data_IF_654479073280
#
_entry.id   IF_654479073280
#
_cell.length_a   1.000
_cell.length_b   1.000
_cell.length_c   1.000
_cell.angle_alpha   90.00
_cell.angle_beta   90.00
_cell.angle_gamma   90.00
#
_symmetry.space_group_name_H-M   'P 1'
#
loop_
_entity.id
_entity.type
_entity.pdbx_description
1 polymer ?
#
# COMPACT_ATOMS: atom_id res chain seq x y z
N UNK A 1 20.87 -3.54 -14.05
CA UNK A 1 20.89 -4.60 -13.16
C UNK A 1 19.81 -4.18 -11.73
N UNK A 2 18.93 -5.22 -10.80
CA UNK A 2 18.36 -4.62 -10.38
C UNK A 2 19.18 -4.63 -8.45
N UNK A 3 19.10 -3.22 -8.11
CA UNK A 3 20.15 -2.89 -6.67
C UNK A 3 21.77 -2.50 -7.14
N UNK A 4 21.50 -1.68 -8.56
CA UNK A 4 22.94 -1.45 -9.39
C UNK A 4 23.01 0.04 -8.68
N UNK A 5 24.58 -0.47 -8.09
CA UNK A 5 24.91 0.70 -7.68
C UNK A 5 25.66 2.12 -8.86
N UNK A 6 25.76 1.42 -9.57
CA UNK A 6 25.98 2.52 -10.90
C UNK A 6 24.58 3.20 -11.29
N UNK A 7 23.30 2.05 -11.24
CA UNK A 7 22.04 3.07 -11.62
C UNK A 7 21.63 3.88 -10.67
N UNK A 8 22.25 3.72 -9.12
CA UNK A 8 22.11 5.13 -8.46
C UNK A 8 22.78 6.16 -8.40
N UNK A 9 24.12 5.91 -9.20
CA UNK A 9 25.39 7.01 -9.48
C UNK A 9 24.44 7.98 -10.39
N UNK A 10 23.80 7.24 -11.27
CA UNK A 10 23.03 7.98 -12.58
C UNK A 10 22.37 9.10 -12.33
N UNK A 11 21.61 9.21 -11.07
CA UNK A 11 20.51 9.93 -10.75
C UNK A 11 20.98 10.68 -9.00
N UNK A 12 22.01 10.37 -8.52
CA UNK A 12 22.98 11.10 -7.58
C UNK A 12 23.02 12.82 -7.72
N UNK A 13 22.77 13.05 -8.78
CA UNK A 13 23.01 14.90 -8.44
C UNK A 13 21.20 15.42 -7.79
N UNK A 14 20.36 14.18 -8.48
CA UNK A 14 18.97 14.28 -7.76
C UNK A 14 18.77 14.05 -6.36
N UNK A 15 19.64 12.82 -6.08
CA UNK A 15 19.59 12.13 -4.88
C UNK A 15 19.76 13.37 -3.80
N UNK A 16 21.03 14.45 -4.10
CA UNK A 16 21.70 15.18 -3.20
C UNK A 16 20.58 16.27 -3.02
N UNK A 17 19.86 16.93 -4.19
CA UNK A 17 19.21 17.63 -3.87
C UNK A 17 17.99 17.55 -3.27
N UNK A 18 17.35 16.23 -3.57
CA UNK A 18 16.11 15.53 -2.65
C UNK A 18 16.53 15.92 -1.22
N UNK A 19 17.65 15.09 -0.79
CA UNK A 19 18.45 15.03 0.48
C UNK A 19 18.14 16.45 1.28
N UNK A 20 18.96 17.50 0.47
CA UNK A 20 18.91 18.75 1.21
C UNK A 20 17.75 19.30 1.57
N UNK A 21 16.82 19.22 0.50
CA UNK A 21 15.07 20.09 0.69
C UNK A 21 14.10 19.02 1.46
N UNK A 22 14.87 17.19 1.68
CA UNK A 22 14.28 16.97 2.84
C UNK A 22 14.52 17.13 4.75
N UNK A 23 16.13 17.50 4.23
CA UNK A 23 16.65 17.90 5.78
C UNK A 23 15.87 19.34 5.89
N UNK A 24 16.12 20.32 5.08
CA UNK A 24 15.22 21.68 5.02
C UNK A 24 13.58 21.36 5.48
N UNK A 25 13.27 20.93 5.36
CA UNK A 25 11.62 20.24 5.74
C UNK A 25 11.16 19.49 6.38
N UNK A 26 12.15 19.12 7.63
CA UNK A 26 12.50 17.84 8.39
C UNK A 26 11.62 16.58 8.20
N UNK A 27 11.74 16.02 6.71
CA UNK A 27 10.51 15.03 6.46
C UNK A 27 11.79 13.63 7.38
N UNK A 28 12.59 13.88 6.87
CA UNK A 28 13.41 12.54 8.39
C UNK A 28 13.44 11.31 7.63
N UNK A 29 14.15 11.60 6.00
CA UNK A 29 13.86 10.11 4.94
C UNK A 29 15.25 9.35 5.24
N UNK A 30 15.20 8.03 5.67
CA UNK A 30 16.20 7.09 5.98
C UNK A 30 16.86 6.75 4.95
N UNK A 31 16.78 5.52 3.93
CA UNK A 31 16.98 5.01 2.87
C UNK A 31 16.96 5.06 1.99
N UNK A 32 17.46 5.56 0.89
CA UNK A 32 17.41 5.81 -0.76
C UNK A 32 17.75 4.13 -1.50
N UNK A 33 17.21 3.25 -2.24
CA UNK A 33 17.65 2.04 -2.89
C UNK A 33 16.96 2.02 -3.96
N UNK A 34 17.48 1.92 -5.07
CA UNK A 34 17.37 0.88 -6.40
C UNK A 34 16.67 0.07 -6.45
N UNK A 35 15.17 0.15 -6.81
CA UNK A 35 14.33 -1.05 -6.78
C UNK A 35 14.19 -2.28 -8.08
N UNK A 36 13.27 -3.14 -7.50
CA UNK A 36 13.20 -4.29 -9.27
C UNK A 36 12.81 -3.75 -10.51
N UNK A 37 12.39 -2.58 -10.44
CA UNK A 37 11.82 -1.97 -11.96
C UNK A 37 12.99 -1.39 -12.66
N UNK A 38 12.72 -0.99 -13.92
CA UNK A 38 13.69 0.13 -14.51
C UNK A 38 13.82 1.54 -14.21
N UNK A 39 14.98 2.15 -13.48
CA UNK A 39 14.44 3.20 -12.76
C UNK A 39 13.52 3.60 -11.99
N UNK A 40 13.31 2.28 -10.96
CA UNK A 40 12.55 2.75 -9.67
C UNK A 40 13.41 2.85 -8.71
N UNK A 41 13.04 3.55 -7.63
CA UNK A 41 13.52 3.72 -6.42
C UNK A 41 12.51 3.78 -5.21
N UNK A 42 13.01 3.28 -4.01
CA UNK A 42 12.49 3.13 -2.64
C UNK A 42 13.13 4.48 -1.88
N UNK A 43 12.40 4.99 -1.22
CA UNK A 43 12.75 5.39 0.52
C UNK A 43 11.47 5.23 1.26
N UNK A 44 12.57 5.07 2.47
CA UNK A 44 12.65 4.94 3.92
C UNK A 44 12.25 5.98 4.58
N UNK A 45 10.74 6.04 5.09
CA UNK A 45 10.55 6.58 6.29
C UNK A 45 10.65 5.71 7.65
N UNK A 46 11.22 6.53 8.71
CA UNK A 46 11.09 5.87 10.05
C UNK A 46 9.77 5.87 10.34
N UNK A 47 9.53 4.72 11.51
CA UNK A 47 8.21 4.71 11.94
C UNK A 47 7.68 5.93 13.27
N UNK A 48 6.72 6.24 13.19
CA UNK A 48 6.21 7.59 14.29
C UNK A 48 5.03 8.05 14.84
N UNK A 49 4.48 9.10 14.35
CA UNK A 49 3.07 9.75 14.59
C UNK A 49 2.53 9.25 13.33
N UNK A 50 1.79 8.70 13.19
CA UNK A 50 0.92 8.31 11.84
C UNK A 50 0.42 9.50 11.48
N UNK A 51 0.03 10.50 11.64
CA UNK A 51 -0.28 11.60 11.08
C UNK A 51 0.79 12.43 10.65
N UNK A 52 1.95 12.84 11.31
CA UNK A 52 3.18 13.15 10.69
C UNK A 52 3.67 12.72 9.71
N UNK A 53 3.62 11.03 9.98
CA UNK A 53 4.32 10.45 8.78
C UNK A 53 2.96 10.85 7.37
N UNK A 54 2.36 10.90 7.56
CA UNK A 54 1.37 11.19 6.76
C UNK A 54 1.59 12.45 6.10
N UNK A 55 1.96 13.32 6.34
CA UNK A 55 2.29 14.75 6.03
C UNK A 55 3.91 14.91 5.43
N UNK A 56 4.57 14.02 6.30
CA UNK A 56 5.89 13.76 5.48
C UNK A 56 5.87 12.92 3.92
N UNK A 57 5.27 12.03 3.93
CA UNK A 57 5.08 11.10 2.40
C UNK A 57 4.43 12.40 1.55
N UNK A 58 3.23 13.04 1.79
CA UNK A 58 2.27 14.27 1.55
C UNK A 58 3.57 15.10 0.59
N UNK A 59 4.52 15.53 1.76
CA UNK A 59 5.09 16.65 1.33
C UNK A 59 6.40 16.27 0.39
N UNK A 60 6.82 14.97 0.58
CA UNK A 60 7.87 13.90 0.27
C UNK A 60 7.63 13.69 -1.39
N UNK A 61 6.64 13.23 -1.51
CA UNK A 61 5.96 13.34 -2.92
C UNK A 61 5.96 14.31 -3.87
N UNK A 62 5.64 15.15 -3.31
CA UNK A 62 5.64 16.76 -3.81
C UNK A 62 6.97 17.57 -3.84
N UNK A 63 7.86 16.98 -3.29
CA UNK A 63 9.37 17.69 -3.09
C UNK A 63 10.13 16.86 -4.25
N UNK A 64 9.74 15.37 -4.19
CA UNK A 64 10.58 14.80 -5.54
C UNK A 64 10.24 14.85 -6.57
N UNK A 65 8.87 15.58 -7.40
CA UNK A 65 8.85 15.87 -8.20
C UNK A 65 9.06 16.82 -8.83
N UNK A 66 9.52 18.17 -7.82
CA UNK A 66 9.79 19.52 -8.15
C UNK A 66 11.60 19.09 -8.18
N UNK A 67 11.92 18.37 -7.39
CA UNK A 67 13.35 17.96 -7.17
C UNK A 67 13.91 17.47 -8.75
N UNK A 68 12.98 16.63 -9.30
CA UNK A 68 13.17 15.89 -10.40
C UNK A 68 12.81 16.51 -11.65
N UNK A 69 11.91 17.50 -11.49
CA UNK A 69 11.58 18.78 -12.95
C UNK A 69 13.23 19.38 -12.83
N UNK A 70 13.77 20.00 -12.42
CA UNK A 70 15.20 20.96 -12.04
C UNK A 70 16.20 19.96 -13.10
N UNK A 71 16.21 18.64 -12.74
CA UNK A 71 16.84 17.56 -13.39
C UNK A 71 16.36 17.55 -14.68
N UNK A 72 15.22 17.94 -15.43
CA UNK A 72 14.91 17.14 -17.03
C UNK A 72 14.31 15.82 -16.62
N UNK A 73 13.70 15.59 -15.81
CA UNK A 73 12.95 14.35 -14.95
C UNK A 73 11.63 14.31 -14.69
N UNK A 74 11.27 12.91 -14.99
CA UNK A 74 9.55 12.99 -14.08
C UNK A 74 9.67 12.22 -12.98
N UNK A 75 9.65 12.67 -12.02
CA UNK A 75 9.24 11.33 -11.09
C UNK A 75 7.66 11.19 -10.66
N UNK A 76 7.67 10.10 -10.70
CA UNK A 76 6.26 9.52 -10.81
C UNK A 76 5.95 8.21 -9.96
N UNK A 77 4.22 8.60 -8.89
CA UNK A 77 4.36 7.80 -8.10
C UNK A 77 3.07 6.45 -8.78
N UNK A 78 2.15 6.89 -9.97
CA UNK A 78 1.67 6.23 -10.74
C UNK A 78 1.97 4.47 -10.14
N UNK A 79 0.76 3.60 -10.25
CA UNK A 79 1.31 2.10 -9.48
C UNK A 79 1.68 1.46 -10.08
N UNK A 80 1.76 1.68 -11.72
CA UNK A 80 1.66 0.38 -12.75
C UNK A 80 2.00 2.25 -13.99
N UNK A 81 3.01 2.68 -13.87
CA UNK A 81 3.57 3.24 -14.75
C UNK A 81 4.05 2.58 -16.74
N UNK A 82 4.87 1.05 -16.06
CA UNK A 82 5.12 0.79 -17.16
C UNK A 82 4.72 -0.57 -17.44
N UNK A 83 4.36 -1.12 -19.06
CA UNK A 83 3.87 -2.71 -18.93
C UNK A 83 5.12 -3.42 -19.19
N UNK A 84 5.06 -4.55 -18.38
CA UNK A 84 6.38 -5.73 -18.44
C UNK A 84 7.21 -5.40 -16.72
N UNK A 85 7.36 -3.88 -16.77
CA UNK A 85 8.15 -3.66 -15.32
C UNK A 85 7.24 -3.82 -14.07
N UNK A 86 7.91 -4.20 -13.06
CA UNK A 86 7.83 -3.82 -11.60
C UNK A 86 6.31 -2.08 -11.41
N UNK A 87 5.26 -2.69 -10.42
CA UNK A 87 4.73 -1.85 -10.67
C UNK A 87 5.19 -0.99 -8.84
N UNK A 88 4.58 0.44 -8.45
CA UNK A 88 5.10 0.72 -7.48
C UNK A 88 4.33 0.77 -6.48
N UNK A 89 5.01 0.78 -5.20
CA UNK A 89 3.61 0.06 -3.78
C UNK A 89 4.15 1.39 -3.09
N UNK A 90 3.15 1.26 -1.54
CA UNK A 90 3.62 2.27 -0.02
C UNK A 90 3.02 0.96 0.65
N UNK A 91 4.37 0.81 1.39
CA UNK A 91 4.25 -0.30 2.25
C UNK A 91 4.03 0.21 3.10
N UNK A 92 3.03 0.05 4.11
CA UNK A 92 2.95 0.25 5.76
C UNK A 92 3.11 -0.46 6.63
N UNK A 93 3.76 -0.26 7.50
CA UNK A 93 3.96 -0.95 8.55
C UNK A 93 3.13 -0.67 9.28
N UNK A 94 2.71 -1.01 10.56
CA UNK A 94 1.81 -0.91 11.68
C UNK A 94 2.13 -1.54 12.98
N UNK A 95 2.30 -0.93 14.01
CA UNK A 95 1.88 -1.35 15.27
C UNK A 95 1.20 -0.77 16.25
N UNK A 96 0.57 -1.10 17.28
CA UNK A 96 -0.37 -0.23 18.28
C UNK A 96 0.43 -0.47 19.65
N UNK A 97 0.30 1.19 19.76
CA UNK A 97 1.18 0.92 21.43
C UNK A 97 0.12 1.65 22.42
N UNK A 98 0.21 1.29 23.85
CA UNK A 98 -0.55 1.81 24.58
C UNK A 98 -0.48 2.87 25.07
N UNK A 99 -1.84 4.00 24.96
CA UNK A 99 -1.20 5.11 25.30
C UNK A 99 -0.56 5.67 26.92
N UNK A 100 -0.97 4.49 27.86
CA UNK A 100 -0.50 5.00 28.76
C UNK A 100 0.74 4.56 29.40
N UNK A 101 0.93 2.89 28.88
CA UNK A 101 1.78 2.15 29.31
C UNK A 101 3.33 2.54 28.43
N UNK A 102 3.28 3.39 26.85
CA UNK A 102 3.74 3.29 25.77
C UNK A 102 4.14 1.73 25.22
N UNK A 103 3.73 0.38 25.58
CA UNK A 103 4.20 -0.83 25.42
C UNK A 103 2.93 -1.17 24.07
N UNK A 104 4.14 -1.80 23.12
CA UNK A 104 3.48 -2.17 21.78
C UNK A 104 2.13 -3.67 22.46
N UNK A 105 1.38 -3.24 21.90
CA UNK A 105 -0.13 -4.36 22.34
C UNK A 105 0.20 -5.51 21.54
N UNK A 106 0.79 -5.37 20.40
CA UNK A 106 0.64 -6.99 19.74
C UNK A 106 1.89 -7.89 20.59
N UNK A 107 2.42 -7.35 21.78
CA UNK A 107 3.26 -8.38 22.41
C UNK A 107 2.46 -8.76 23.87
N UNK A 108 2.86 -9.99 24.42
CA UNK A 108 2.53 -10.54 25.96
C UNK A 108 3.81 -9.73 26.31
N UNK A 109 4.05 -10.16 27.76
CA UNK A 109 4.99 -9.52 28.95
C UNK A 109 5.90 -10.96 28.27
N UNK A 110 5.75 -11.68 28.09
CA UNK A 110 6.46 -13.22 27.88
C UNK A 110 7.33 -12.81 26.68
N UNK A 111 7.19 -11.87 25.32
CA UNK A 111 7.45 -11.77 24.26
C UNK A 111 6.41 -11.79 23.26
N UNK A 112 5.54 -13.19 23.45
CA UNK A 112 4.81 -13.68 22.16
C UNK A 112 3.47 -12.97 21.54
N UNK A 113 3.23 -13.52 20.72
CA UNK A 113 2.29 -12.14 19.94
C UNK A 113 1.00 -12.07 21.26
N UNK A 114 0.28 -11.22 21.13
CA UNK A 114 -1.16 -11.17 21.31
C UNK A 114 -1.84 -11.79 20.45
N UNK A 115 -3.27 -11.69 21.44
CA UNK A 115 -4.57 -12.23 20.94
C UNK A 115 -4.93 -11.35 20.18
N UNK A 116 -4.77 -9.78 20.21
CA UNK A 116 -4.61 -8.69 19.49
C UNK A 116 -3.81 -8.01 18.80
N UNK A 117 -2.86 -8.96 17.92
CA UNK A 117 -2.17 -8.62 17.11
C UNK A 117 -3.01 -9.89 16.03
N UNK A 118 -3.27 -11.12 17.03
CA UNK A 118 -4.19 -12.22 15.51
C UNK A 118 -5.22 -11.28 14.69
N UNK A 119 -5.71 -10.85 16.22
CA UNK A 119 -6.84 -10.28 16.00
C UNK A 119 -7.09 -8.97 14.55
N UNK A 120 -5.94 -8.20 14.75
CA UNK A 120 -5.74 -7.06 13.75
C UNK A 120 -5.53 -7.66 12.83
N UNK A 121 -4.38 -8.60 12.36
CA UNK A 121 -4.63 -9.54 11.31
C UNK A 121 -5.64 -9.69 10.82
N UNK A 122 -6.71 -10.96 11.50
CA UNK A 122 -8.00 -10.93 11.12
C UNK A 122 -8.55 -10.16 10.22
N UNK A 123 -8.57 -9.22 11.06
CA UNK A 123 -9.29 -7.18 10.43
C UNK A 123 -8.85 -7.19 9.16
N UNK A 124 -7.95 -7.09 8.94
CA UNK A 124 -7.52 -6.64 8.23
C UNK A 124 -7.59 -8.07 6.78
N UNK A 125 -6.93 -9.24 7.30
CA UNK A 125 -7.78 -10.11 6.21
C UNK A 125 -9.88 -10.02 5.96
N UNK A 126 -10.33 -9.53 6.43
CA UNK A 126 -11.84 -9.14 6.62
C UNK A 126 -11.74 -7.90 5.72
N UNK A 127 -11.58 -6.76 6.09
CA UNK A 127 -11.64 -5.63 5.74
C UNK A 127 -11.01 -5.24 4.53
N UNK A 128 -9.41 -5.32 4.46
CA UNK A 128 -8.97 -4.75 2.83
C UNK A 128 -9.74 -5.05 1.43
N UNK A 129 -10.22 -6.75 1.77
CA UNK A 129 -11.11 -6.36 0.54
C UNK A 129 -12.04 -5.59 -0.02
N UNK A 130 -12.92 -4.99 1.05
CA UNK A 130 -13.58 -4.08 1.12
C UNK A 130 -13.45 -2.27 0.97
N UNK A 131 -12.04 -2.22 1.31
CA UNK A 131 -11.39 -1.06 1.11
C UNK A 131 -10.82 -0.59 0.03
N UNK A 132 -10.74 -1.77 -0.62
CA UNK A 132 -9.12 -1.80 -2.11
C UNK A 132 -9.49 -0.13 -2.54
N UNK A 133 -10.76 0.36 -3.05
CA UNK A 133 -10.27 1.92 -4.02
C UNK A 133 -9.60 2.34 -3.03
N UNK A 134 -9.15 2.52 -1.46
CA UNK A 134 -8.91 3.57 -0.66
C UNK A 134 -6.80 3.20 -1.15
N UNK A 135 -6.91 2.04 -1.43
CA UNK A 135 -5.43 1.57 -1.41
C UNK A 135 -5.17 1.37 -2.71
N UNK A 136 -5.68 0.97 -3.74
CA UNK A 136 -5.88 1.25 -5.25
C UNK A 136 -6.89 2.15 -5.82
N UNK A 137 -6.35 3.79 -6.12
CA UNK A 137 -7.46 4.55 -6.02
C UNK A 137 -7.91 4.36 -7.52
N UNK A 138 -7.12 3.99 -8.49
CA UNK A 138 -7.08 4.03 -10.04
C UNK A 138 -7.55 3.21 -10.90
N UNK A 139 -7.97 3.11 -11.72
CA UNK A 139 -7.62 1.67 -12.70
C UNK A 139 -6.51 1.66 -13.63
N UNK A 140 -5.46 2.45 -12.74
CA UNK A 140 -4.24 1.83 -13.36
C UNK A 140 -3.52 1.30 -12.01
N UNK A 141 -4.06 1.40 -11.04
CA UNK A 141 -3.72 0.11 -9.38
C UNK A 141 -4.17 -0.74 -9.74
N UNK A 142 -4.79 -1.41 -10.03
CA UNK A 142 -5.23 -2.64 -10.16
C UNK A 142 -4.15 -3.42 -11.46
N UNK A 143 -3.64 -2.64 -11.95
CA UNK A 143 -2.70 -3.53 -13.39
C UNK A 143 -1.55 -3.57 -12.68
N UNK A 144 -0.92 -3.53 -11.33
CA UNK A 144 0.33 -3.23 -10.46
C UNK A 144 -0.09 -5.22 -10.05
N UNK A 145 -1.79 -5.09 -9.13
CA UNK A 145 -1.91 -6.53 -8.28
C UNK A 145 -1.71 -7.67 -9.47
N UNK A 146 -0.74 -8.00 -9.86
CA UNK A 146 -0.63 -9.36 -11.13
C UNK A 146 0.26 -10.00 -10.37
N UNK A 147 -0.03 -11.42 -9.66
CA UNK A 147 0.56 -12.53 -9.68
C UNK A 147 2.40 -12.47 -9.96
N UNK A 148 3.30 -12.82 -9.35
CA UNK A 148 4.53 -12.76 -9.65
C UNK A 148 5.74 -11.80 -10.14
N UNK A 149 4.84 -10.26 -9.32
CA UNK A 149 5.22 -9.04 -9.95
C UNK A 149 5.57 -8.35 -8.79
N UNK A 150 6.34 -9.06 -7.37
CA UNK A 150 6.56 -9.00 -6.00
C UNK A 150 4.86 -7.93 -5.21
N UNK A 151 3.87 -7.95 -6.18
CA UNK A 151 2.60 -7.15 -5.54
C UNK A 151 2.11 -8.27 -5.10
N UNK A 152 0.68 -8.05 -4.12
CA UNK A 152 0.34 -9.13 -3.43
C UNK A 152 -0.93 -8.87 -4.23
N UNK A 153 -1.75 -10.20 -4.61
CA UNK A 153 -3.23 -10.31 -5.19
C UNK A 153 -3.77 -11.25 -3.94
N UNK A 154 -3.67 -11.18 -3.05
CA UNK A 154 -4.47 -11.70 -1.77
C UNK A 154 -3.99 -11.06 -0.31
N UNK A 155 -4.68 -11.32 0.72
CA UNK A 155 -5.21 -10.98 1.86
C UNK A 155 -4.60 -11.89 3.29
N UNK A 156 -4.11 -13.22 2.46
CA UNK A 156 -3.22 -14.04 3.52
C UNK A 156 -2.14 -13.32 3.91
N UNK A 157 -1.64 -13.82 5.03
CA UNK A 157 -0.47 -13.45 6.38
C UNK A 157 0.25 -14.59 6.52
N UNK A 158 1.74 -13.98 6.63
CA UNK A 158 3.18 -14.67 7.25
C UNK A 158 4.37 -14.04 7.61
N UNK A 159 4.86 -14.87 8.06
CA UNK A 159 5.72 -14.29 8.85
C UNK A 159 6.83 -14.21 7.29
N UNK A 160 7.40 -13.53 7.41
CA UNK A 160 8.54 -12.71 6.60
C UNK A 160 8.19 -13.34 4.73
N UNK A 161 6.92 -13.12 4.83
CA UNK A 161 6.35 -13.89 3.23
C UNK A 161 6.15 -12.74 2.85
N UNK A 162 7.10 -12.47 1.58
CA UNK A 162 6.49 -11.49 0.63
C UNK A 162 5.65 -11.98 -0.57
N UNK A 163 4.93 -12.93 -0.76
CA UNK A 163 4.00 -13.51 -1.82
C UNK A 163 2.50 -13.20 -1.11
N UNK A 164 2.53 -12.96 0.01
CA UNK A 164 1.42 -12.35 0.38
C UNK A 164 0.16 -10.97 1.39
N UNK A 165 -0.31 -10.61 1.13
CA UNK A 165 -0.78 -8.90 1.11
C UNK A 165 -0.37 -8.55 2.80
N UNK A 166 -0.22 -9.50 3.67
CA UNK A 166 0.02 -8.90 4.70
C UNK A 166 1.17 -9.31 5.70
N UNK A 167 2.48 -9.04 5.95
CA UNK A 167 3.77 -9.61 5.90
C UNK A 167 4.16 -9.36 7.60
N UNK A 168 4.10 -10.39 7.98
CA UNK A 168 5.03 -10.59 9.19
C UNK A 168 6.13 -10.04 9.39
N UNK A 169 6.95 -8.84 9.34
CA UNK A 169 8.67 -8.78 9.61
C UNK A 169 8.77 -9.69 11.18
N UNK A 170 10.27 -10.12 10.73
CA UNK A 170 10.96 -10.43 11.94
C UNK A 170 11.43 -9.48 12.72
N UNK A 171 11.12 -9.50 13.83
CA UNK A 171 10.98 -8.72 14.91
C UNK A 171 11.09 -8.90 16.26
N UNK A 172 12.14 -8.20 17.46
CA UNK A 172 11.57 -8.13 18.71
C UNK A 172 10.02 -8.18 19.43
N UNK A 173 9.89 -8.14 19.99
CA UNK A 173 8.60 -7.66 20.59
C UNK A 173 8.05 -6.57 20.84
N UNK A 174 8.87 -5.86 21.20
CA UNK A 174 8.95 -4.54 20.91
C UNK A 174 8.62 -3.88 20.06
N UNK A 175 9.49 -4.13 18.77
CA UNK A 175 9.21 -3.80 17.46
C UNK A 175 8.12 -4.76 16.65
N UNK A 176 7.32 -5.46 17.01
CA UNK A 176 6.42 -6.78 16.57
C UNK A 176 5.20 -5.52 15.79
N UNK A 177 5.14 -5.84 14.32
CA UNK A 177 4.13 -5.06 13.17
C UNK A 177 3.87 -6.35 12.36
N UNK A 178 2.79 -5.70 11.80
CA UNK A 178 2.59 -6.15 10.53
C UNK A 178 2.66 -5.03 9.29
N UNK A 179 2.62 -5.74 7.76
CA UNK A 179 3.38 -4.76 6.72
C UNK A 179 2.04 -5.21 5.96
N UNK A 180 1.65 -4.14 5.30
CA UNK A 180 0.09 -4.03 4.59
C UNK A 180 0.88 -3.60 3.27
N UNK A 181 1.28 -4.58 2.53
CA UNK A 181 1.76 -4.28 1.11
C UNK A 181 0.72 -3.97 -0.14
N UNK A 182 -0.82 -3.84 -0.06
CA UNK A 182 -1.80 -3.98 -0.75
C UNK A 182 -2.06 -2.54 -1.24
N UNK A 183 -0.82 -1.66 -0.79
CA UNK A 183 -1.36 -0.27 -0.82
C UNK A 183 -0.40 0.56 -2.04
N UNK A 184 -1.10 0.99 -2.74
CA UNK A 184 -0.53 1.45 -4.05
C UNK A 184 0.31 2.98 -3.52
N UNK A 185 1.44 3.16 -4.28
CA UNK A 185 2.42 4.65 -4.18
C UNK A 185 1.04 5.78 -4.63
N UNK A 186 0.37 5.43 -5.72
CA UNK A 186 -0.69 6.36 -5.80
C UNK A 186 -1.76 6.32 -4.82
N UNK A 187 -2.01 5.85 -3.81
CA UNK A 187 -2.89 6.27 -2.77
C UNK A 187 -2.50 7.61 -1.74
N UNK A 188 -3.38 8.07 -1.35
CA UNK A 188 -3.68 9.23 -0.42
C UNK A 188 -3.18 8.62 0.79
N UNK A 189 -1.65 8.81 1.77
CA UNK A 189 -1.33 8.44 2.76
C UNK A 189 -2.10 8.78 3.79
N UNK A 190 -3.11 9.89 4.26
CA UNK A 190 -3.38 10.11 5.45
C UNK A 190 -4.69 8.68 5.51
N UNK A 191 -5.50 8.70 4.08
CA UNK A 191 -6.49 7.48 3.81
C UNK A 191 -6.22 5.96 3.57
N UNK A 192 -5.29 5.86 3.61
CA UNK A 192 -4.43 4.61 3.45
C UNK A 192 -4.19 4.16 4.62
N UNK A 193 -3.31 5.22 5.73
CA UNK A 193 -3.07 4.77 7.01
C UNK A 193 -4.25 4.93 7.92
N UNK A 194 -5.17 5.21 7.51
CA UNK A 194 -6.49 5.45 8.85
C UNK A 194 -7.84 4.31 8.53
N UNK A 195 -7.49 4.06 7.13
CA UNK A 195 -8.30 2.77 6.53
C UNK A 195 -7.55 1.72 6.99
N UNK A 196 -6.53 1.36 6.49
CA UNK A 196 -5.56 0.01 7.29
C UNK A 196 -5.97 -0.05 8.80
N UNK A 197 -5.42 1.01 9.46
CA UNK A 197 -5.92 1.27 10.85
C UNK A 197 -7.19 1.02 11.51
N UNK A 198 -8.56 0.87 10.99
CA UNK A 198 -9.89 1.05 10.82
C UNK A 198 -10.16 -0.60 10.58
N UNK A 199 -9.47 -1.33 9.46
CA UNK A 199 -9.40 -2.30 9.29
C UNK A 199 -9.09 -3.69 10.29
N UNK A 200 -8.11 -2.96 10.96
CA UNK A 200 -7.36 -4.13 11.97
C UNK A 200 -7.56 -3.60 13.00
N UNK A 201 -8.48 -1.96 13.59
CA UNK A 201 -8.85 -2.14 14.71
C UNK A 201 -10.34 -2.27 15.14
N UNK A 202 -10.99 -2.56 13.75
CA UNK A 202 -12.28 -3.55 13.88
C UNK A 202 -11.98 -5.16 14.30
N UNK A 203 -10.90 -5.76 13.46
CA UNK A 203 -10.40 -7.06 13.55
C UNK A 203 -10.69 -7.10 15.56
N UNK A 204 -9.49 -6.48 15.75
CA UNK A 204 -9.66 -6.75 17.52
C UNK A 204 -10.95 -5.91 18.48
N UNK A 205 -11.68 -4.78 17.81
CA UNK A 205 -12.74 -5.14 18.68
C UNK A 205 -13.62 -6.06 18.55
N UNK A 206 -13.95 -6.70 17.41
CA UNK A 206 -14.50 -8.01 16.64
C UNK A 206 -13.86 -9.02 17.34
N UNK A 207 -12.90 -9.42 17.71
CA UNK A 207 -12.07 -10.45 18.15
C UNK A 207 -12.24 -11.60 16.83
N UNK A 208 -11.76 -10.98 15.87
CA UNK A 208 -11.64 -11.68 14.21
C UNK A 208 -10.30 -12.68 14.35
N UNK A 209 -10.22 -13.80 15.02
CA UNK A 209 -9.72 -14.70 14.12
C UNK A 209 -8.93 -15.29 12.80
N UNK A 210 -7.42 -14.70 12.99
CA UNK A 210 -6.74 -14.82 11.21
C UNK A 210 -7.45 -16.19 10.35
N UNK A 211 -7.29 -16.39 9.44
CA UNK A 211 -6.76 -17.63 8.73
C UNK A 211 -5.80 -17.93 9.15
N UNK A 212 -5.15 -19.47 9.40
CA UNK A 212 -4.12 -20.44 9.02
C UNK A 212 -2.65 -19.60 8.34
N UNK A 213 -1.58 -19.23 9.01
CA UNK A 213 -0.65 -18.97 8.62
C UNK A 213 0.22 -19.08 7.11
N UNK A 214 0.25 -18.56 6.22
CA UNK A 214 0.68 -19.02 4.93
C UNK A 214 2.05 -19.09 5.11
N UNK A 215 2.72 -20.50 5.11
CA UNK A 215 3.64 -20.98 4.78
C UNK A 215 4.08 -20.82 3.58
N UNK A 216 3.35 -20.90 2.69
CA UNK A 216 3.98 -21.70 1.32
C UNK A 216 3.84 -20.17 0.42
N UNK A 217 3.69 -20.48 -0.70
CA UNK A 217 3.64 -19.03 -2.31
C UNK A 217 1.90 -18.78 -2.23
N UNK A 218 1.75 -18.13 -1.39
CA UNK A 218 0.14 -17.33 -1.73
C UNK A 218 -0.12 -17.00 -3.21
N UNK A 219 0.72 -16.86 -4.18
CA UNK A 219 0.47 -16.63 -5.52
C UNK A 219 -0.77 -17.71 -5.79
N UNK A 220 -0.19 -19.40 -5.68
CA UNK A 220 -0.66 -20.72 -5.93
C UNK A 220 -1.89 -21.18 -4.73
N UNK A 221 -1.77 -20.38 -4.02
CA UNK A 221 -2.63 -20.86 -3.11
C UNK A 221 -4.09 -21.05 -3.39
N UNK A 222 -4.90 -22.62 -3.47
CA UNK A 222 -6.05 -22.54 -3.56
C UNK A 222 -7.24 -22.20 -3.26
N UNK A 223 -6.55 -21.89 -1.96
CA UNK A 223 -8.03 -21.02 -1.05
C UNK A 223 -7.70 -19.67 -0.74
N UNK A 224 -6.46 -19.05 -1.01
CA UNK A 224 -6.43 -17.49 -0.54
C UNK A 224 -7.22 -16.52 -1.27
N UNK A 225 -7.45 -15.55 -0.33
CA UNK A 225 -8.51 -14.49 -0.27
C UNK A 225 -8.24 -13.40 -0.89
N UNK A 226 -9.21 -13.42 -2.26
CA UNK A 226 -8.29 -12.54 -3.60
C UNK A 226 -8.64 -11.19 -3.07
N UNK A 227 -7.73 -10.44 -4.01
CA UNK A 227 -8.32 -8.45 -3.87
C UNK A 227 -9.25 -8.31 -5.35
N UNK A 228 -10.11 -7.48 -4.81
CA UNK A 228 -10.65 -7.31 -6.40
C UNK A 228 -9.76 -7.06 -7.33
N UNK A 229 -10.50 -7.03 -8.57
CA UNK A 229 -9.89 -6.96 -9.71
C UNK A 229 -10.00 -5.92 -10.28
N UNK A 230 -10.70 -5.14 -9.91
CA UNK A 230 -10.81 -3.30 -10.82
C UNK A 230 -11.28 -2.51 -9.69
N UNK A 231 -11.68 -0.95 -10.24
CA UNK A 231 -11.98 -0.27 -9.28
C UNK A 231 -13.08 0.04 -9.32
N UNK A 232 -14.22 -0.29 -10.23
CA UNK A 232 -15.49 -0.82 -10.30
C UNK A 232 -16.05 -1.72 -9.03
N UNK A 233 -15.38 -2.39 -9.00
CA UNK A 233 -15.64 -3.64 -8.03
C UNK A 233 -15.34 -3.24 -6.44
N UNK A 234 -14.28 -2.83 -6.16
CA UNK A 234 -13.79 -2.23 -5.30
C UNK A 234 -14.53 -1.24 -4.73
N UNK A 235 -15.36 -0.23 -5.31
CA UNK A 235 -15.89 1.12 -4.59
C UNK A 235 -17.47 0.49 -4.37
N UNK A 236 -17.82 -0.62 -5.04
CA UNK A 236 -18.77 -1.23 -4.87
C UNK A 236 -18.50 -1.71 -2.76
N UNK A 237 -17.74 -2.66 -3.03
CA UNK A 237 -17.42 -3.40 -2.09
C UNK A 237 -17.29 -2.86 -0.93
N UNK A 238 -17.35 -1.48 -0.43
CA UNK A 238 -16.90 -0.63 0.13
C UNK A 238 -19.20 -0.64 0.80
N UNK A 239 -20.17 -0.95 0.49
CA UNK A 239 -20.95 -0.71 0.52
C UNK A 239 -21.57 -1.95 1.63
N UNK A 240 -21.04 -3.05 1.06
CA UNK A 240 -21.14 -4.77 2.52
C UNK A 240 -20.42 -3.89 3.58
N UNK A 241 -19.47 -3.15 4.31
CA UNK A 241 -18.75 -2.56 5.54
C UNK A 241 -19.30 -1.95 6.01
N UNK A 242 -20.74 -1.51 6.49
CA UNK A 242 -21.34 -0.23 7.02
C UNK A 242 -20.65 -0.17 8.43
N UNK A 243 -19.55 -0.93 9.23
CA UNK A 243 -19.50 -0.81 10.48
C UNK A 243 -18.18 0.46 9.83
N UNK A 244 -17.81 -0.17 8.73
CA UNK A 244 -15.80 0.36 8.44
C UNK A 244 -16.67 1.93 7.70
N UNK A 245 -17.62 1.72 6.93
CA UNK A 245 -18.22 3.48 6.60
C UNK A 245 -18.30 4.34 8.22
N UNK A 246 -19.07 3.29 9.12
CA UNK A 246 -19.37 4.32 10.59
C UNK A 246 -17.73 5.02 10.51
N UNK A 247 -16.86 3.87 10.47
CA UNK A 247 -15.51 4.48 11.62
C UNK A 247 -14.96 5.71 10.42
N UNK A 248 -15.31 5.70 9.36
CA UNK A 248 -14.23 6.49 8.19
C UNK A 248 -15.36 7.59 8.01
N UNK A 249 -16.35 7.54 8.03
CA UNK A 249 -17.45 8.67 8.20
C UNK A 249 -18.54 8.43 7.09
N UNK A 250 -19.63 8.35 7.19
CA UNK A 250 -20.53 8.07 5.68
C UNK A 250 -20.50 9.24 4.75
N UNK A 251 -20.51 10.52 5.34
CA UNK A 251 -20.17 11.34 3.66
C UNK A 251 -18.77 11.39 3.16
N UNK A 252 -18.01 10.93 4.19
CA UNK A 252 -16.51 10.74 3.09
C UNK A 252 -16.92 9.23 2.27
N UNK A 253 -16.99 8.48 2.66
CA UNK A 253 -17.39 7.31 1.85
C UNK A 253 -18.24 7.60 0.93
N UNK A 254 -19.42 8.39 0.88
CA UNK A 254 -20.34 8.56 -0.25
C UNK A 254 -19.98 9.18 -1.19
N UNK A 255 -18.76 10.61 -0.70
CA UNK A 255 -18.30 11.04 -1.62
C UNK A 255 -17.10 11.03 -2.87
N UNK A 256 -16.08 10.43 -1.44
CA UNK A 256 -15.81 9.24 -2.45
C UNK A 256 -15.82 8.20 -3.49
N UNK A 257 -16.68 7.08 -3.22
CA UNK A 257 -17.57 6.43 -4.42
C UNK A 257 -18.09 7.07 -5.02
N UNK A 258 -18.77 8.08 -5.12
CA UNK A 258 -19.34 8.81 -6.34
C UNK A 258 -18.23 9.22 -7.38
N UNK A 259 -17.33 10.14 -6.72
CA UNK A 259 -15.93 10.75 -7.59
C UNK A 259 -15.13 9.15 -8.05
N UNK A 260 -14.74 8.55 -7.59
CA UNK A 260 -14.27 7.50 -7.54
C UNK A 260 -14.74 6.59 -9.16
N UNK A 261 -16.47 6.42 -8.83
CA UNK A 261 -17.04 6.15 -10.32
C UNK A 261 -17.45 6.59 -11.29
N UNK A 262 -16.90 8.19 -10.95
CA UNK A 262 -17.09 9.12 -12.42
C UNK A 262 -15.74 8.98 -12.73
N UNK A 263 -14.76 8.84 -12.37
CA UNK A 263 -13.20 8.53 -12.82
C UNK A 263 -13.42 7.05 -13.97
N UNK A 264 -14.14 6.25 -13.30
CA UNK A 264 -14.40 5.13 -13.96
C UNK A 264 -14.85 4.86 -15.38
N UNK A 265 -15.89 6.06 -14.71
CA UNK A 265 -17.43 6.08 -16.32
C UNK A 265 -16.11 6.91 -17.37
N UNK A 266 -15.60 8.04 -17.04
CA UNK A 266 -14.65 8.64 -17.74
C UNK A 266 -13.79 7.84 -18.62
N UNK A 267 -12.75 6.71 -17.89
CA UNK A 267 -11.34 5.78 -18.15
C UNK A 267 -12.37 4.73 -18.99
N UNK A 268 -13.78 4.81 -18.92
CA UNK A 268 -13.97 3.74 -19.67
C UNK A 268 -14.62 4.09 -21.20
N UNK A 269 -14.43 5.49 -21.57
CA UNK A 269 -14.58 6.06 -22.82
C UNK A 269 -13.53 5.88 -23.55
N UNK A 270 -12.32 5.80 -22.53
CA UNK A 270 -10.93 5.70 -23.33
C UNK A 270 -10.84 4.55 -24.45
N UNK A 271 -10.70 4.45 -25.22
CA UNK A 271 -10.70 3.26 -26.43
C UNK A 271 -8.61 3.12 -26.51
N UNK A 272 -8.42 1.88 -26.27
CA UNK A 272 -7.37 2.10 -26.19
C UNK A 272 -6.30 1.79 -27.71
N UNK A 273 -5.08 1.53 -27.99
CA UNK A 273 -4.72 1.44 -29.08
C UNK A 273 -4.78 -0.25 -29.36
N UNK A 274 -4.43 -1.12 -28.20
CA UNK A 274 -4.48 -2.54 -28.14
C UNK A 274 -6.12 -2.99 -28.87
N UNK A 275 -6.78 -2.11 -28.30
CA UNK A 275 -8.30 -2.76 -28.67
C UNK A 275 -8.27 -2.72 -30.37
N UNK A 276 -7.92 -1.68 -30.64
CA UNK A 276 -7.88 -0.92 -31.94
C UNK A 276 -7.39 -2.19 -32.62
N UNK A 277 -6.11 -2.84 -32.10
CA UNK A 277 -5.45 -3.44 -33.12
C UNK A 277 -5.57 -4.47 -32.68
N UNK A 278 -6.30 -4.75 -32.01
CA UNK A 278 -6.90 -6.71 -31.88
C UNK A 278 -8.17 -6.75 -32.37
N UNK A 279 -9.43 -5.91 -32.19
CA UNK A 279 -10.76 -5.83 -31.92
C UNK A 279 -11.18 -4.92 -33.43
N UNK A 280 -10.43 -4.43 -34.20
CA UNK A 280 -10.99 -3.44 -35.26
C UNK A 280 -11.36 -4.47 -36.59
N UNK A 281 -10.72 -5.47 -36.59
CA UNK A 281 -11.32 -6.40 -37.36
C UNK A 281 -11.58 -7.40 -37.47
N UNK A 282 -12.09 -7.72 -36.25
CA UNK A 282 -12.78 -8.81 -35.59
C UNK A 282 -14.30 -9.08 -36.03
N UNK A 283 -14.38 -10.06 -36.71
CA UNK A 283 -15.33 -10.50 -36.96
C UNK A 283 -16.48 -10.91 -36.35
#
# INVERSE_FOLDING_TARGET
QHYSIDAVNEFDPLFEDIYDYCEAMDLDVDTLIHEVGAGQMEINFLHGDPLDLADKVFFFKRTLREAALRHNMFATFMAKPMAGEPGSAMHVHQSIVDRKTGMNVFSNPDGSASELFYNYIGGLQKYIPHVMALFAPYVNSYRRLVSNTAAPTNVEWGADNRTVGIRVPFSNPENRRMENRVIGADANPYVALAASLACGYLGMVNKITPLPEMKTNAYVAPNAIPLPQSLSESVRALDDVPELEAILGKRFCGIYKAVKMSEYAEFMKVISPWEREHLLLHV
#
